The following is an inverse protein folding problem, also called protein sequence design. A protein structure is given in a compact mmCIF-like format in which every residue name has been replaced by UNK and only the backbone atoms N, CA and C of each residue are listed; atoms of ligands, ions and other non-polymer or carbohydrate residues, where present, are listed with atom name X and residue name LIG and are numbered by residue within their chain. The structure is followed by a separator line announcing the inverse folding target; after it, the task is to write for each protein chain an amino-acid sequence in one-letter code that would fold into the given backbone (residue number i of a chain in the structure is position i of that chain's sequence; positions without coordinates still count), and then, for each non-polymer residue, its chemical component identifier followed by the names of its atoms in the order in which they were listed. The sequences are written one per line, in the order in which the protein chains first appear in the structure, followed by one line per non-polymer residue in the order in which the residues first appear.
data_IF_276549669760
#
_entry.id   IF_276549669760
#
_cell.length_a   1.000
_cell.length_b   1.000
_cell.length_c   1.000
_cell.angle_alpha   90.00
_cell.angle_beta   90.00
_cell.angle_gamma   90.00
#
_symmetry.space_group_name_H-M   'P 1'
#
loop_
_entity.id
_entity.type
_entity.pdbx_description
1 polymer ?
#
# COMPACT_ATOMS: atom_id res chain seq x y z
N UNK A 1 -7.06 -16.79 4.05
CA UNK A 1 -7.63 -16.68 3.00
C UNK A 1 -7.75 -14.92 2.67
N UNK A 2 -9.45 -15.26 2.68
CA UNK A 2 -9.80 -13.81 2.23
C UNK A 2 -8.77 -12.71 2.52
N UNK A 3 -8.43 -12.21 3.35
CA UNK A 3 -7.03 -11.34 4.33
C UNK A 3 -6.31 -11.06 2.50
N UNK A 4 -5.44 -12.35 2.45
CA UNK A 4 -4.45 -12.43 1.29
C UNK A 4 -4.57 -11.94 0.35
N UNK A 5 -6.25 -12.69 -0.30
CA UNK A 5 -6.12 -12.07 -1.11
C UNK A 5 -6.58 -10.62 -1.77
N UNK A 6 -7.09 -9.77 -0.73
CA UNK A 6 -7.57 -8.94 -0.38
C UNK A 6 -5.74 -7.86 -0.63
N UNK A 7 -4.90 -8.52 0.22
CA UNK A 7 -3.60 -7.93 0.51
C UNK A 7 -2.95 -7.98 -0.63
N UNK A 8 -3.23 -8.98 -1.48
CA UNK A 8 -2.17 -9.38 -3.13
C UNK A 8 -2.37 -8.05 -3.94
N UNK A 9 -3.98 -7.38 -3.69
CA UNK A 9 -4.11 -6.34 -4.58
C UNK A 9 -3.85 -5.18 -4.26
N UNK A 10 -3.94 -4.72 -3.32
CA UNK A 10 -3.10 -3.49 -2.40
C UNK A 10 -1.65 -3.48 -2.71
N UNK A 11 -1.29 -4.62 -2.73
CA UNK A 11 0.57 -4.67 -2.72
C UNK A 11 1.00 -4.18 -4.50
N UNK A 12 0.20 -4.83 -5.09
CA UNK A 12 0.45 -4.64 -6.68
C UNK A 12 0.21 -3.27 -7.25
N UNK A 13 -0.90 -2.75 -6.21
CA UNK A 13 -1.26 -1.66 -7.27
C UNK A 13 -0.64 -0.35 -6.27
N UNK A 14 0.11 -0.61 -5.18
CA UNK A 14 1.44 0.63 -4.82
C UNK A 14 2.49 0.31 -6.01
N UNK A 15 2.63 -0.76 -6.38
CA UNK A 15 4.24 -1.06 -7.25
C UNK A 15 3.62 -0.40 -8.48
N UNK A 16 2.42 -0.50 -8.73
CA UNK A 16 1.95 -0.01 -10.05
C UNK A 16 2.20 1.34 -10.53
N UNK A 17 1.41 2.17 -9.27
CA UNK A 17 1.93 3.41 -9.05
C UNK A 17 3.01 4.00 -8.95
N UNK A 18 3.76 3.73 -8.50
CA UNK A 18 5.56 4.13 -8.56
C UNK A 18 5.97 3.79 -10.04
N UNK A 19 5.59 2.46 -10.51
CA UNK A 19 6.08 2.26 -11.40
C UNK A 19 5.86 3.36 -12.88
N UNK A 20 4.92 3.53 -12.86
CA UNK A 20 3.86 3.97 -13.69
C UNK A 20 4.65 5.72 -13.74
N UNK A 21 4.28 6.30 -12.32
CA UNK A 21 5.33 7.42 -12.20
C UNK A 21 6.82 7.63 -13.18
N UNK A 22 7.39 6.59 -12.78
CA UNK A 22 8.71 6.07 -13.24
C UNK A 22 8.72 6.31 -14.71
N UNK A 23 7.49 5.65 -15.38
CA UNK A 23 7.55 5.78 -16.96
C UNK A 23 7.09 7.08 -17.28
N UNK A 24 6.14 7.51 -16.98
CA UNK A 24 6.04 9.11 -17.37
C UNK A 24 7.23 10.16 -17.19
N UNK A 25 7.89 9.67 -16.19
CA UNK A 25 9.18 10.64 -16.17
C UNK A 25 10.17 10.68 -16.84
N UNK A 26 10.65 8.94 -17.24
CA UNK A 26 11.04 8.56 -18.59
C UNK A 26 10.80 9.27 -19.94
N UNK A 27 8.92 9.13 -20.09
CA UNK A 27 8.76 10.14 -21.30
C UNK A 27 8.83 11.04 -21.79
N UNK A 28 8.92 11.59 -20.41
CA UNK A 28 9.23 13.43 -20.53
C UNK A 28 10.72 13.82 -21.17
N UNK A 29 11.59 12.85 -21.41
CA UNK A 29 12.98 12.85 -21.82
C UNK A 29 14.21 12.71 -20.49
N UNK A 30 13.91 12.44 -19.54
CA UNK A 30 14.60 12.35 -18.21
C UNK A 30 15.69 10.96 -18.49
N UNK A 31 16.65 10.58 -17.90
CA UNK A 31 17.77 9.43 -17.76
C UNK A 31 16.51 8.50 -16.54
N UNK A 32 16.81 6.79 -17.09
CA UNK A 32 16.37 6.67 -15.53
C UNK A 32 16.05 6.51 -14.12
N UNK A 33 18.04 6.84 -13.69
CA UNK A 33 18.14 6.93 -12.38
C UNK A 33 17.40 8.55 -11.89
N UNK A 34 17.47 9.19 -12.88
CA UNK A 34 16.68 10.61 -12.44
C UNK A 34 15.34 10.40 -11.92
N UNK A 35 14.94 9.87 -13.75
CA UNK A 35 13.16 9.90 -13.48
C UNK A 35 12.80 8.86 -12.06
N UNK A 36 13.51 8.04 -12.00
CA UNK A 36 13.44 7.23 -10.54
C UNK A 36 12.89 8.10 -9.37
N UNK A 37 14.39 8.55 -9.06
CA UNK A 37 14.12 9.75 -7.86
C UNK A 37 13.44 10.81 -7.77
N UNK A 38 13.25 11.44 -8.98
CA UNK A 38 11.82 12.68 -9.33
C UNK A 38 10.67 11.95 -9.40
N UNK A 39 10.42 10.85 -9.89
CA UNK A 39 9.13 10.20 -9.41
C UNK A 39 8.53 9.58 -7.93
N UNK A 40 9.42 9.18 -7.40
CA UNK A 40 9.47 8.55 -6.17
C UNK A 40 9.07 9.62 -5.29
N UNK A 41 10.00 10.93 -4.92
CA UNK A 41 9.56 11.81 -4.41
C UNK A 41 8.06 12.67 -4.59
N UNK A 42 7.63 12.29 -5.61
CA UNK A 42 6.11 12.58 -6.16
C UNK A 42 5.09 11.94 -5.46
N UNK A 43 5.52 10.48 -5.20
CA UNK A 43 4.32 9.33 -4.95
C UNK A 43 4.29 8.99 -3.83
N UNK A 44 5.24 9.31 -2.83
CA UNK A 44 5.61 9.04 -1.36
C UNK A 44 4.75 9.61 -0.37
N UNK A 45 4.12 10.87 -0.83
CA UNK A 45 2.73 11.73 -0.45
C UNK A 45 1.21 11.04 -0.26
N UNK A 46 0.93 10.84 -1.56
CA UNK A 46 -0.11 9.75 -2.01
C UNK A 46 0.36 8.37 -1.35
N UNK A 47 0.77 7.78 -1.34
CA UNK A 47 1.11 6.24 -1.21
C UNK A 47 1.12 6.07 0.43
N UNK A 48 1.64 7.01 1.26
CA UNK A 48 1.37 7.09 2.67
C UNK A 48 -0.06 7.33 3.05
N UNK A 49 -0.69 8.43 2.27
CA UNK A 49 -2.00 8.41 2.83
C UNK A 49 -3.40 7.43 2.08
N UNK A 50 -2.77 6.83 1.28
CA UNK A 50 -3.64 5.54 1.53
C UNK A 50 -3.36 4.40 2.09
N UNK A 51 -2.12 4.23 2.93
CA UNK A 51 -1.51 3.36 3.53
C UNK A 51 -2.24 3.62 4.75
N UNK A 52 -2.62 5.06 5.38
CA UNK A 52 -3.25 5.26 6.66
C UNK A 52 -4.50 5.19 6.62
N UNK A 53 -5.23 5.96 5.47
CA UNK A 53 -6.81 5.31 5.21
C UNK A 53 -7.25 3.95 5.62
N UNK A 54 -6.65 2.85 5.12
CA UNK A 54 -6.44 1.93 4.63
C UNK A 54 -5.65 1.10 6.52
N UNK A 55 -5.36 1.61 6.89
CA UNK A 55 -5.10 1.49 8.34
C UNK A 55 -5.84 1.87 9.49
N UNK A 56 -6.76 3.29 9.29
CA UNK A 56 -7.70 3.42 9.82
C UNK A 56 -8.75 2.95 9.82
N UNK A 57 -9.37 2.17 9.05
CA UNK A 57 -10.46 1.27 8.62
C UNK A 57 -10.40 -0.11 9.40
N UNK A 58 -8.92 -0.91 9.04
CA UNK A 58 -8.59 -2.08 9.64
C UNK A 58 -8.33 -2.13 10.63
N UNK A 59 -7.64 -1.72 10.94
CA UNK A 59 -7.06 -1.35 12.24
C UNK A 59 -8.01 -1.13 13.79
N UNK A 60 -9.10 -0.70 13.51
CA UNK A 60 -10.44 -0.92 14.33
C UNK A 60 -10.84 -1.96 14.51
N UNK A 61 -11.25 -2.47 13.32
CA UNK A 61 -11.86 -3.70 13.13
C UNK A 61 -11.26 -5.08 13.66
N UNK A 62 -9.94 -5.22 13.73
CA UNK A 62 -8.65 -5.99 14.23
C UNK A 62 -9.41 -6.41 15.60
N UNK A 63 -9.60 -4.85 16.47
CA UNK A 63 -10.15 -4.75 17.94
C UNK A 63 -11.90 -4.88 18.15
N UNK A 64 -12.57 -5.52 16.99
CA UNK A 64 -13.51 -5.75 17.19
C UNK A 64 -14.43 -7.08 18.12
N UNK A 65 -15.30 -6.38 19.48
CA UNK A 65 -15.41 -7.33 19.79
C UNK A 65 -16.86 -8.22 19.16
N UNK A 66 -17.14 -9.69 20.04
CA UNK A 66 -17.80 -10.68 19.62
C UNK A 66 -17.47 -12.07 18.69
N UNK A 67 -18.04 -13.04 18.23
CA UNK A 67 -18.08 -13.90 17.90
C UNK A 67 -17.41 -13.77 15.80
N UNK A 68 -17.94 -12.58 15.44
CA UNK A 68 -17.39 -11.71 14.61
C UNK A 68 -16.64 -11.26 14.47
N UNK A 69 -15.98 -10.51 15.78
CA UNK A 69 -14.92 -9.71 16.04
C UNK A 69 -13.29 -10.75 16.26
N UNK A 70 -13.97 -12.20 16.10
CA UNK A 70 -12.61 -13.16 16.56
C UNK A 70 -12.67 -13.54 14.88
N UNK A 71 -13.14 -13.24 13.54
CA UNK A 71 -12.63 -13.68 12.27
C UNK A 71 -11.93 -12.42 11.65
N UNK A 72 -12.69 -11.14 11.73
CA UNK A 72 -12.33 -9.87 11.66
C UNK A 72 -10.71 -9.45 12.57
N UNK A 73 -10.76 -9.86 13.48
CA UNK A 73 -9.30 -9.73 14.41
C UNK A 73 -8.03 -10.57 13.38
N UNK A 74 -7.84 -11.42 12.59
CA UNK A 74 -7.24 -12.46 12.04
C UNK A 74 -7.19 -11.75 10.70
N UNK A 75 -8.19 -11.31 9.94
CA UNK A 75 -8.28 -10.71 8.78
C UNK A 75 -7.57 -9.17 8.80
N UNK A 76 -8.10 -8.28 9.83
CA UNK A 76 -7.82 -7.20 9.48
C UNK A 76 -6.63 -6.56 10.20
N UNK A 77 -5.87 -7.73 11.43
CA UNK A 77 -4.14 -7.67 11.70
C UNK A 77 -3.28 -8.06 10.39
N UNK A 78 -3.80 -8.97 9.55
CA UNK A 78 -2.93 -9.27 8.48
C UNK A 78 -3.23 -8.66 7.61
N UNK A 79 -4.29 -8.02 7.03
CA UNK A 79 -4.03 -6.79 6.24
C UNK A 79 -3.17 -5.54 7.08
N UNK A 80 -3.11 -5.32 7.72
CA UNK A 80 -2.86 -3.95 8.83
C UNK A 80 -1.19 -4.14 9.01
N UNK A 81 -0.86 -5.68 8.94
CA UNK A 81 0.94 -5.74 8.86
C UNK A 81 1.23 -5.83 7.46
N UNK A 82 0.28 -6.58 6.76
CA UNK A 82 1.37 -6.19 5.30
C UNK A 82 0.98 -5.06 4.57
N UNK A 83 0.39 -4.15 4.94
CA UNK A 83 0.44 -2.79 3.88
C UNK A 83 1.29 -2.28 4.37
N UNK A 84 1.42 -2.11 5.78
CA UNK A 84 2.74 -1.40 6.86
C UNK A 84 4.38 -1.76 6.18
N UNK A 85 3.95 -3.02 5.74
CA UNK A 85 5.67 -3.67 5.04
C UNK A 85 5.23 -3.37 3.63
N UNK A 86 4.51 -3.86 2.87
CA UNK A 86 4.31 -2.80 1.60
C UNK A 86 4.68 -1.36 1.37
N UNK A 87 4.21 -0.51 1.86
CA UNK A 87 4.66 0.85 2.48
C UNK A 87 6.51 0.90 2.47
N UNK A 88 6.96 0.02 3.88
CA UNK A 88 7.85 0.50 3.46
C UNK A 88 8.87 -0.35 2.58
N UNK A 89 8.60 -1.28 1.82
CA UNK A 89 9.11 -1.92 0.70
C UNK A 89 9.01 -0.70 -0.74
N UNK A 90 7.78 -0.42 -0.81
CA UNK A 90 7.28 0.90 -1.91
C UNK A 90 8.13 2.39 -2.51
N UNK A 91 8.70 2.47 -0.82
CA UNK A 91 9.45 3.75 -0.37
C UNK A 91 11.10 3.76 -0.67
#
# INVERSE_FOLDING_TARGET
LLALALVIGLIIDDGIVVRENILRWIERGYRPPEAASRATAEVIQPVIATTATILAVFLPVAYASGIIGRFFRSFGLTVSIAIVISTFEAL
#
